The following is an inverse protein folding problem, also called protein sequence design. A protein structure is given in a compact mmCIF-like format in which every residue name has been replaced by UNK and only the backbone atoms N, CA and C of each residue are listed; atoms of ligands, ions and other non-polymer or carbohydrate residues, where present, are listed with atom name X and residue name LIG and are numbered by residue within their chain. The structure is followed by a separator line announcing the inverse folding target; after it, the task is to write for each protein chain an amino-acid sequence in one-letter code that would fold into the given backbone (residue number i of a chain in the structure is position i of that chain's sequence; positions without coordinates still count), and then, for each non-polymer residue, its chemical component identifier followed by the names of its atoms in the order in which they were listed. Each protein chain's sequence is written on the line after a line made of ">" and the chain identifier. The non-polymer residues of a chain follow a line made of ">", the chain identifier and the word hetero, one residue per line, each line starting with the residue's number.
data_IF_572356316085
#
_entry.id   IF_572356316085
#
_cell.length_a   1.000
_cell.length_b   1.000
_cell.length_c   1.000
_cell.angle_alpha   90.00
_cell.angle_beta   90.00
_cell.angle_gamma   90.00
#
_symmetry.space_group_name_H-M   'P 1'
#
loop_
_entity.id
_entity.type
_entity.pdbx_description
1 polymer ?
#
# COMPACT_ATOMS: atom_id res chain seq x y z
N UNK A 1 -6.40 -0.61 45.85
CA UNK A 1 -6.29 1.03 45.31
C UNK A 1 -5.38 0.63 43.94
N UNK A 2 -6.16 0.71 43.41
CA UNK A 2 -5.63 0.66 41.89
C UNK A 2 -4.72 2.00 41.38
N UNK A 3 -3.72 1.96 40.90
CA UNK A 3 -2.79 3.37 40.18
C UNK A 3 -3.33 3.76 39.10
N UNK A 4 -3.95 4.99 39.50
CA UNK A 4 -4.66 5.44 38.29
C UNK A 4 -3.79 6.47 37.17
N UNK A 5 -2.28 5.95 36.77
CA UNK A 5 -1.22 6.25 36.62
C UNK A 5 -1.13 5.49 35.15
N UNK A 6 -1.91 5.10 34.29
CA UNK A 6 -1.98 3.88 33.59
C UNK A 6 -2.23 5.47 31.84
N UNK A 7 -2.59 6.31 32.44
CA UNK A 7 -3.76 7.41 30.84
C UNK A 7 -3.01 8.66 30.52
N UNK A 8 -1.49 8.47 30.91
CA UNK A 8 -0.69 9.79 30.77
C UNK A 8 0.43 9.71 29.07
N UNK A 9 0.45 8.25 29.71
CA UNK A 9 1.35 8.03 28.20
C UNK A 9 1.12 7.49 27.03
N UNK A 10 1.89 8.52 25.76
CA UNK A 10 1.52 8.10 24.56
C UNK A 10 1.79 6.77 24.24
N UNK A 11 0.62 6.11 24.14
CA UNK A 11 0.90 4.21 23.25
C UNK A 11 1.34 4.45 22.00
N UNK A 12 2.65 4.22 21.43
CA UNK A 12 3.01 4.34 20.52
C UNK A 12 2.61 2.72 19.29
N UNK A 13 1.73 2.85 18.27
CA UNK A 13 1.31 1.98 17.92
C UNK A 13 2.24 2.26 16.69
N UNK A 14 3.57 1.52 16.50
CA UNK A 14 4.90 1.68 15.25
C UNK A 14 3.88 0.67 13.88
N UNK A 15 4.49 1.34 13.16
CA UNK A 15 3.81 1.27 11.51
C UNK A 15 2.50 1.33 11.34
N UNK A 16 1.82 2.36 12.02
CA UNK A 16 0.71 2.75 11.58
C UNK A 16 0.63 4.48 10.84
N UNK A 17 0.09 4.37 9.75
CA UNK A 17 -0.47 6.22 9.26
C UNK A 17 -1.05 6.42 10.33
N UNK A 18 -1.35 7.79 11.02
CA UNK A 18 -1.88 8.43 12.25
C UNK A 18 -3.04 8.74 11.58
N UNK A 19 -3.55 8.39 10.09
CA UNK A 19 -4.63 8.66 9.04
C UNK A 19 -5.39 7.19 9.31
N UNK A 20 -4.79 6.20 9.50
CA UNK A 20 -5.66 4.83 9.37
C UNK A 20 -5.61 4.56 10.68
N UNK A 21 -5.50 5.21 11.87
CA UNK A 21 -5.83 4.94 13.12
C UNK A 21 -6.98 5.89 13.41
N UNK A 22 -6.93 7.02 12.70
CA UNK A 22 -7.49 7.98 12.82
C UNK A 22 -9.13 7.59 12.56
N UNK A 23 -9.10 6.89 11.22
CA UNK A 23 -10.55 6.39 10.23
C UNK A 23 -10.81 4.73 11.38
N UNK A 24 -9.68 3.94 11.98
CA UNK A 24 -10.13 3.04 12.60
C UNK A 24 -11.17 3.36 14.19
N UNK A 25 -10.42 4.61 14.63
CA UNK A 25 -11.03 5.41 15.82
C UNK A 25 -12.52 5.72 15.29
N UNK A 26 -12.64 6.25 14.31
CA UNK A 26 -13.86 6.34 13.86
C UNK A 26 -14.95 5.74 13.68
N UNK A 27 -14.18 4.14 13.46
CA UNK A 27 -15.53 2.88 13.23
C UNK A 27 -15.63 2.69 14.32
N UNK A 28 -14.57 2.48 15.54
CA UNK A 28 -14.89 1.70 16.70
C UNK A 28 -15.76 3.36 17.13
N UNK A 29 -15.82 4.36 16.98
CA UNK A 29 -16.91 5.45 17.92
C UNK A 29 -18.09 4.94 17.26
N UNK A 30 -18.32 4.93 16.20
CA UNK A 30 -19.36 4.60 15.44
C UNK A 30 -20.05 3.33 16.05
N UNK A 31 -19.44 1.90 16.11
CA UNK A 31 -19.95 1.14 16.57
C UNK A 31 -19.99 0.70 18.25
N UNK A 32 -19.43 1.74 19.03
CA UNK A 32 -19.78 1.56 20.25
C UNK A 32 -21.06 2.69 20.91
N UNK A 33 -21.17 3.83 20.33
CA UNK A 33 -22.63 4.22 20.19
C UNK A 33 -24.05 3.83 20.25
N UNK A 34 -23.67 2.74 19.30
CA UNK A 34 -24.63 1.90 18.68
C UNK A 34 -24.48 0.68 19.86
N UNK A 35 -24.11 0.50 21.08
CA UNK A 35 -24.11 -0.74 21.89
C UNK A 35 -25.01 0.60 23.12
N UNK A 36 -24.92 1.59 23.26
CA UNK A 36 -25.30 2.06 24.54
C UNK A 36 -26.90 2.81 24.21
N UNK A 37 -27.69 1.98 23.15
CA UNK A 37 -28.52 2.93 23.00
C UNK A 37 -29.82 2.23 22.86
N UNK A 38 -30.62 1.94 23.90
CA UNK A 38 -31.19 0.62 24.41
C UNK A 38 -33.24 0.97 24.28
N UNK A 39 -33.08 1.88 23.24
CA UNK A 39 -34.45 2.36 22.74
C UNK A 39 -34.76 2.62 21.80
N UNK A 40 -36.10 1.44 21.57
CA UNK A 40 -36.61 0.50 20.03
C UNK A 40 -36.65 1.69 19.05
N UNK A 41 -35.82 1.21 17.99
CA UNK A 41 -36.09 0.34 16.66
C UNK A 41 -34.91 -0.05 16.06
N UNK A 42 -34.32 -1.20 16.36
CA UNK A 42 -33.35 -1.79 16.00
C UNK A 42 -33.14 -1.75 14.88
N UNK A 43 -34.15 -2.84 14.27
CA UNK A 43 -34.02 -2.54 12.96
C UNK A 43 -33.51 -1.90 11.39
N UNK A 44 -33.97 -0.40 12.11
CA UNK A 44 -33.62 1.22 11.26
C UNK A 44 -32.18 1.13 11.41
N UNK A 45 -32.18 1.23 13.06
CA UNK A 45 -30.47 1.75 13.03
C UNK A 45 -28.99 0.51 12.70
N UNK A 46 -29.73 -0.60 12.52
CA UNK A 46 -28.81 -1.72 11.77
C UNK A 46 -28.92 -1.73 10.54
N UNK A 47 -29.80 -1.04 9.90
CA UNK A 47 -30.18 -0.99 8.73
C UNK A 47 -28.93 1.07 8.15
N UNK A 48 -29.27 1.60 9.10
CA UNK A 48 -28.57 2.68 8.96
C UNK A 48 -26.61 2.30 9.51
N UNK A 49 -27.10 1.33 10.05
CA UNK A 49 -25.20 0.74 10.66
C UNK A 49 -24.90 0.24 9.12
N UNK A 50 -25.12 -0.43 8.55
CA UNK A 50 -24.96 -1.14 7.57
C UNK A 50 -24.92 0.09 6.65
N UNK A 51 -25.52 0.87 6.16
CA UNK A 51 -25.35 1.60 4.89
C UNK A 51 -24.18 2.72 5.06
N UNK A 52 -23.88 2.90 6.42
CA UNK A 52 -22.58 3.70 6.94
C UNK A 52 -21.28 2.84 7.25
N UNK A 53 -21.34 1.80 7.35
CA UNK A 53 -20.34 0.81 6.93
C UNK A 53 -19.89 0.36 5.40
N UNK A 54 -20.94 0.47 4.54
CA UNK A 54 -20.39 0.49 3.11
C UNK A 54 -19.67 1.51 2.76
N UNK A 55 -20.44 2.62 2.97
CA UNK A 55 -19.50 3.97 2.94
C UNK A 55 -18.36 4.26 3.48
N UNK A 56 -18.55 3.91 4.58
CA UNK A 56 -17.02 3.94 5.30
C UNK A 56 -15.82 3.10 4.61
N UNK A 57 -16.30 1.65 3.93
CA UNK A 57 -15.23 0.92 3.42
C UNK A 57 -14.93 1.01 1.70
N UNK A 58 -15.57 2.40 1.68
CA UNK A 58 -15.58 3.15 -0.14
C UNK A 58 -14.48 3.91 -0.04
N UNK A 59 -13.18 3.14 0.42
CA UNK A 59 -12.18 3.99 0.32
C UNK A 59 -10.67 3.50 -0.73
N UNK A 60 -10.02 4.27 -0.91
CA UNK A 60 -9.17 3.70 -2.32
C UNK A 60 -8.75 2.36 -1.50
N UNK A 61 -7.95 1.08 -2.57
CA UNK A 61 -7.53 0.29 -2.70
C UNK A 61 -6.36 0.40 -1.67
N UNK A 62 -5.64 1.17 -1.95
CA UNK A 62 -4.40 1.54 -0.25
C UNK A 62 -4.72 1.90 0.75
N UNK A 63 -5.56 2.77 0.93
CA UNK A 63 -6.19 3.11 2.08
C UNK A 63 -6.97 1.56 3.00
N UNK A 64 -7.65 1.05 2.04
CA UNK A 64 -8.41 0.10 2.49
C UNK A 64 -7.28 -1.51 2.97
N UNK A 65 -6.54 -1.57 2.54
CA UNK A 65 -5.11 -2.73 2.87
C UNK A 65 -4.45 -2.10 3.93
N UNK A 66 -4.34 -1.13 4.11
CA UNK A 66 -3.73 -0.43 5.64
C UNK A 66 -4.65 -0.65 6.68
N UNK A 67 -6.06 -0.10 6.32
CA UNK A 67 -7.25 -0.52 7.55
C UNK A 67 -7.52 -1.57 7.77
N UNK A 68 -7.27 -2.50 6.98
CA UNK A 68 -7.20 -4.05 7.07
C UNK A 68 -6.22 -5.08 7.74
N UNK A 69 -4.31 -4.66 7.16
CA UNK A 69 -3.63 -4.98 8.45
C UNK A 69 -3.84 -4.33 9.77
N UNK A 70 -4.00 -3.22 9.88
CA UNK A 70 -4.40 -2.63 11.65
C UNK A 70 -5.57 -3.35 11.81
N UNK A 71 -6.59 -3.30 11.19
CA UNK A 71 -7.68 -4.55 12.29
C UNK A 71 -6.83 -5.32 12.32
N UNK A 72 -6.61 -6.38 11.31
CA UNK A 72 -5.45 -7.65 12.66
C UNK A 72 -4.99 -7.18 13.33
N UNK A 73 -3.98 -6.41 12.97
CA UNK A 73 -2.98 -6.15 14.27
C UNK A 73 -3.29 -5.81 15.31
N UNK A 74 -4.58 -4.91 15.79
CA UNK A 74 -5.04 -4.65 16.40
C UNK A 74 -6.45 -5.37 17.11
N UNK A 75 -6.51 -6.47 16.37
CA UNK A 75 -7.50 -7.52 16.41
C UNK A 75 -9.02 -6.83 16.85
N UNK A 76 -9.21 -6.12 16.10
CA UNK A 76 -10.57 -5.13 15.89
C UNK A 76 -11.60 -6.28 14.65
N UNK A 77 -12.08 -7.50 15.22
CA UNK A 77 -12.69 -8.46 14.57
C UNK A 77 -14.04 -7.83 13.52
N UNK A 78 -14.55 -6.90 14.07
CA UNK A 78 -16.05 -6.50 13.43
C UNK A 78 -15.19 -5.62 12.04
N UNK A 79 -13.98 -4.81 12.31
CA UNK A 79 -13.53 -4.07 11.33
C UNK A 79 -13.04 -4.87 10.34
N UNK A 80 -12.15 -6.02 10.74
CA UNK A 80 -11.27 -6.71 10.21
C UNK A 80 -12.45 -7.43 9.13
N UNK A 81 -13.84 -8.20 9.68
CA UNK A 81 -14.33 -8.56 8.98
C UNK A 81 -15.19 -7.72 7.46
N UNK A 82 -15.67 -6.73 7.91
CA UNK A 82 -16.33 -5.49 7.24
C UNK A 82 -15.40 -5.48 6.14
N UNK A 83 -13.94 -5.25 5.89
CA UNK A 83 -12.56 -4.45 5.38
C UNK A 83 -12.86 -5.87 4.21
N UNK A 84 -12.51 -7.37 4.86
CA UNK A 84 -12.42 -8.21 4.31
C UNK A 84 -13.55 -8.55 3.61
N UNK A 85 -15.10 -8.40 3.38
CA UNK A 85 -16.10 -8.40 3.12
C UNK A 85 -15.78 -7.22 1.80
N UNK A 86 -15.46 -6.30 2.02
CA UNK A 86 -15.27 -5.41 0.64
C UNK A 86 -14.29 -6.24 -0.27
N UNK A 87 -13.16 -5.90 0.54
CA UNK A 87 -12.01 -6.65 -0.63
C UNK A 87 -12.25 -8.07 -1.23
N UNK A 88 -13.10 -9.10 -0.98
CA UNK A 88 -14.10 -10.12 -1.44
C UNK A 88 -14.93 -9.64 -2.54
N UNK A 89 -15.63 -8.50 -2.65
CA UNK A 89 -16.43 -7.94 -3.19
C UNK A 89 -15.56 -7.29 -4.28
N UNK A 90 -14.14 -6.68 -4.33
CA UNK A 90 -13.22 -6.11 -5.27
C UNK A 90 -12.64 -7.19 -6.30
N UNK A 91 -12.66 -8.53 -5.29
CA UNK A 91 -12.06 -9.72 -6.43
C UNK A 91 -13.03 -10.71 -6.92
N UNK A 92 -14.54 -9.99 -6.79
CA UNK A 92 -15.74 -11.32 -7.45
C UNK A 92 -15.73 -10.93 -8.82
N UNK A 93 -15.45 -11.55 -10.04
CA UNK A 93 -15.25 -11.38 -11.18
C UNK A 93 -13.85 -11.10 -11.76
N UNK A 94 -12.97 -10.44 -10.73
CA UNK A 94 -11.41 -10.83 -11.39
C UNK A 94 -10.98 -11.92 -11.65
N UNK A 95 -9.77 -12.12 -12.30
CA UNK A 95 -9.15 -13.05 -13.16
C UNK A 95 -7.87 -13.06 -12.24
N UNK A 96 -7.42 -14.03 -11.63
CA UNK A 96 -5.69 -13.91 -10.95
C UNK A 96 -4.80 -12.67 -11.23
N UNK A 97 -4.89 -12.71 -12.50
CA UNK A 97 -3.68 -11.59 -13.35
C UNK A 97 -4.12 -9.91 -12.82
N UNK A 98 -5.40 -10.03 -12.98
CA UNK A 98 -6.61 -8.47 -12.56
C UNK A 98 -6.59 -8.03 -11.10
N UNK A 99 -5.87 -9.23 -10.44
CA UNK A 99 -6.25 -9.03 -8.63
C UNK A 99 -4.98 -7.82 -8.13
N UNK A 100 -4.85 -6.91 -7.73
CA UNK A 100 -3.90 -6.35 -7.46
C UNK A 100 -2.85 -6.48 -6.53
N UNK A 101 -2.16 -8.05 -6.49
CA UNK A 101 -1.19 -8.32 -5.90
C UNK A 101 -0.08 -7.43 -4.86
N UNK A 102 -0.03 -6.32 -4.71
CA UNK A 102 0.85 -5.03 -5.19
C UNK A 102 0.39 -5.16 -3.46
N UNK A 103 1.68 -5.78 -2.08
CA UNK A 103 1.23 -5.44 -0.82
C UNK A 103 1.18 -3.99 -0.21
N UNK A 104 1.79 -3.20 -1.31
CA UNK A 104 2.03 -1.66 -0.54
C UNK A 104 2.44 -1.12 -1.93
N UNK A 105 2.35 0.31 -2.03
CA UNK A 105 3.27 1.33 -3.00
C UNK A 105 3.49 2.65 -2.61
N UNK A 106 4.21 3.28 -2.44
CA UNK A 106 4.67 4.31 -1.99
C UNK A 106 5.17 5.37 -2.92
N UNK A 107 4.05 6.53 -3.51
CA UNK A 107 5.07 7.41 -4.28
C UNK A 107 5.69 8.31 -3.28
N UNK A 108 7.27 8.40 -3.69
CA UNK A 108 7.69 9.45 -3.06
C UNK A 108 8.08 10.61 -3.79
N UNK A 109 8.15 11.76 -3.19
CA UNK A 109 8.42 13.15 -3.78
C UNK A 109 6.57 13.55 -3.85
N UNK A 110 6.55 14.84 -3.29
CA UNK A 110 5.20 15.80 -3.56
C UNK A 110 4.83 16.34 -5.25
N UNK A 111 5.98 16.43 -5.78
CA UNK A 111 6.02 17.09 -7.57
C UNK A 111 6.26 15.97 -8.21
N UNK A 112 4.85 15.61 -9.21
CA UNK A 112 4.90 14.93 -10.01
C UNK A 112 5.78 15.64 -11.15
N UNK A 113 5.92 14.49 -12.38
CA UNK A 113 6.74 14.44 -13.07
C UNK A 113 5.64 14.51 -14.69
N UNK A 114 6.40 15.57 -15.27
CA UNK A 114 4.60 15.89 -16.34
C UNK A 114 5.40 14.72 -18.01
N UNK A 115 4.66 13.87 -18.47
CA UNK A 115 5.12 13.45 -19.75
C UNK A 115 5.79 13.98 -20.57
N UNK A 116 6.35 15.54 -20.47
CA UNK A 116 7.14 16.37 -21.61
C UNK A 116 7.79 15.92 -20.79
N UNK A 117 8.80 16.08 -19.53
CA UNK A 117 9.68 16.02 -19.12
C UNK A 117 11.22 14.73 -19.41
N UNK A 118 12.52 15.41 -19.54
CA UNK A 118 13.77 14.31 -19.73
C UNK A 118 13.44 13.49 -19.14
N UNK A 119 13.21 12.95 -17.57
CA UNK A 119 12.91 12.37 -16.61
C UNK A 119 12.48 11.28 -16.92
N UNK A 120 10.58 11.86 -17.33
CA UNK A 120 9.98 10.80 -17.59
C UNK A 120 10.57 9.87 -18.89
N UNK A 121 11.39 10.42 -20.16
CA UNK A 121 11.69 9.22 -21.35
C UNK A 121 12.95 8.65 -20.55
N UNK A 122 13.24 9.02 -19.42
CA UNK A 122 14.54 8.28 -18.88
C UNK A 122 13.93 6.92 -17.83
N UNK A 123 12.79 7.36 -17.18
CA UNK A 123 12.18 6.25 -16.65
C UNK A 123 11.45 5.61 -17.58
N UNK A 124 10.79 5.79 -18.54
CA UNK A 124 10.20 4.86 -19.65
C UNK A 124 11.29 4.00 -20.66
N UNK A 125 12.39 4.35 -20.33
CA UNK A 125 13.44 3.26 -20.88
C UNK A 125 13.84 2.47 -19.83
N UNK A 126 13.91 3.11 -18.43
CA UNK A 126 14.65 2.63 -16.89
C UNK A 126 13.52 1.14 -16.85
N UNK A 127 12.44 1.66 -16.80
CA UNK A 127 11.56 0.64 -16.34
C UNK A 127 11.33 -0.99 -17.00
N UNK A 128 11.53 -0.88 -18.34
CA UNK A 128 11.80 -2.27 -19.71
C UNK A 128 13.13 -2.68 -19.21
N UNK A 129 14.20 -1.82 -18.77
CA UNK A 129 15.70 -2.84 -18.58
C UNK A 129 15.58 -3.32 -17.32
N UNK A 130 14.69 -3.11 -16.25
CA UNK A 130 14.60 -3.74 -14.62
C UNK A 130 14.00 -4.83 -15.38
N UNK A 131 13.01 -4.77 -15.64
CA UNK A 131 11.66 -5.54 -15.58
C UNK A 131 12.49 -7.19 -17.22
N UNK A 132 13.40 -6.71 -17.79
CA UNK A 132 13.99 -7.62 -18.83
C UNK A 132 15.53 -7.87 -18.42
N UNK A 133 15.95 -7.13 -16.98
CA UNK A 133 17.13 -7.71 -16.53
C UNK A 133 16.51 -8.37 -15.11
N UNK A 134 15.35 -8.83 -14.70
CA UNK A 134 15.51 -9.07 -13.78
C UNK A 134 15.74 -10.23 -12.63
N UNK A 135 15.89 -11.51 -13.56
CA UNK A 135 15.87 -12.38 -13.21
C UNK A 135 17.72 -12.51 -12.78
N UNK A 136 18.57 -11.77 -13.19
CA UNK A 136 19.82 -11.76 -13.13
C UNK A 136 20.36 -11.61 -11.86
N UNK A 137 21.66 -12.08 -11.82
CA UNK A 137 22.19 -12.22 -10.18
C UNK A 137 21.26 -12.79 -8.64
N UNK A 138 20.61 -13.82 -9.19
CA UNK A 138 19.68 -14.49 -8.27
C UNK A 138 18.30 -13.52 -8.24
N UNK A 139 17.75 -12.95 -9.00
CA UNK A 139 16.49 -11.50 -8.79
C UNK A 139 17.22 -10.61 -8.06
N UNK A 140 18.13 -9.97 -8.52
CA UNK A 140 18.78 -8.52 -7.78
C UNK A 140 19.78 -7.99 -9.21
N UNK A 141 18.94 -6.70 -9.69
CA UNK A 141 19.11 -5.92 -10.99
C UNK A 141 19.06 -4.48 -10.14
N UNK A 142 20.16 -3.72 -10.54
CA UNK A 142 19.51 -2.44 -10.51
C UNK A 142 20.57 -1.50 -11.82
N UNK A 143 20.42 -0.50 -12.45
CA UNK A 143 20.56 0.45 -13.38
C UNK A 143 20.23 1.62 -13.59
N UNK A 144 20.95 2.59 -13.95
CA UNK A 144 20.42 4.37 -14.20
C UNK A 144 20.84 4.72 -15.54
N UNK A 145 19.92 5.50 -16.01
CA UNK A 145 19.14 5.88 -17.51
C UNK A 145 19.54 7.17 -17.32
N UNK A 146 20.04 7.87 -17.99
CA UNK A 146 20.16 9.56 -18.59
C UNK A 146 21.56 9.84 -18.02
N UNK A 147 20.89 11.30 -17.73
CA UNK A 147 22.48 12.53 -17.44
C UNK A 147 21.50 12.98 -15.94
N UNK A 148 22.59 13.75 -15.48
CA UNK A 148 22.41 14.79 -14.23
C UNK A 148 22.00 16.03 -15.56
N UNK A 149 20.73 16.54 -14.59
CA UNK A 149 19.74 16.78 -13.48
C UNK A 149 18.72 15.56 -13.26
N UNK A 150 18.40 14.69 -15.17
CA UNK A 150 17.08 14.23 -14.89
C UNK A 150 17.73 12.86 -15.17
N UNK A 151 18.61 12.06 -14.11
CA UNK A 151 19.06 10.97 -14.32
C UNK A 151 17.97 10.16 -13.53
N UNK A 152 17.41 8.72 -14.06
CA UNK A 152 16.46 7.81 -12.83
C UNK A 152 17.10 6.96 -12.90
N UNK A 153 17.33 6.39 -11.62
CA UNK A 153 18.27 5.62 -10.99
C UNK A 153 16.87 4.69 -10.70
N UNK A 154 17.09 3.00 -11.05
CA UNK A 154 16.32 1.69 -10.56
C UNK A 154 16.63 0.56 -9.69
N UNK A 155 16.42 -0.27 -9.17
CA UNK A 155 16.20 -1.30 -8.60
C UNK A 155 15.32 -2.62 -8.68
N UNK A 156 15.12 -3.36 -9.06
CA UNK A 156 14.48 -4.23 -8.52
C UNK A 156 15.26 -5.64 -7.54
N UNK A 157 14.55 -5.99 -7.01
CA UNK A 157 14.80 -7.40 -5.65
C UNK A 157 13.23 -8.28 -6.02
N UNK A 158 13.94 -9.80 -6.14
CA UNK A 158 12.74 -10.50 -5.86
C UNK A 158 12.93 -11.22 -4.79
N UNK A 159 12.04 -12.16 -4.35
CA UNK A 159 12.35 -12.82 -3.02
C UNK A 159 13.07 -13.96 -3.71
N UNK A 160 13.96 -14.66 -2.52
CA UNK A 160 15.54 -15.22 -2.98
C UNK A 160 14.60 -16.84 -3.47
N UNK A 161 13.75 -17.42 -2.92
CA UNK A 161 13.23 -18.50 -3.04
C UNK A 161 11.99 -18.66 -4.22
N UNK A 162 11.90 -17.54 -4.72
CA UNK A 162 11.18 -17.06 -5.87
C UNK A 162 11.25 -17.65 -7.56
N UNK A 163 10.70 -18.45 -8.11
CA UNK A 163 11.91 -19.11 -9.71
C UNK A 163 11.47 -18.06 -10.42
N UNK A 164 12.71 -18.19 -11.39
CA UNK A 164 12.84 -17.00 -12.57
C UNK A 164 11.87 -16.60 -12.98
N UNK A 165 10.36 -17.18 -13.34
CA UNK A 165 9.28 -17.44 -14.05
C UNK A 165 8.46 -16.13 -12.94
N UNK A 166 8.30 -16.99 -11.46
CA UNK A 166 7.97 -15.88 -10.28
C UNK A 166 8.40 -14.45 -10.55
N UNK A 167 9.61 -14.36 -10.44
CA UNK A 167 10.25 -13.56 -10.21
C UNK A 167 9.98 -12.45 -11.96
N UNK A 168 10.34 -12.47 -12.89
CA UNK A 168 10.12 -11.80 -13.73
C UNK A 168 8.38 -11.85 -14.23
N UNK A 169 7.20 -12.80 -13.58
CA UNK A 169 5.84 -11.98 -13.55
C UNK A 169 5.75 -10.77 -12.77
N UNK A 170 6.16 -11.20 -11.51
CA UNK A 170 5.76 -10.22 -10.36
C UNK A 170 6.83 -8.60 -11.26
N UNK A 171 7.76 -9.08 -11.41
CA UNK A 171 8.41 -7.09 -11.97
C UNK A 171 7.65 -6.93 -12.92
N UNK A 172 7.21 -7.82 -13.98
CA UNK A 172 6.12 -7.05 -15.23
C UNK A 172 5.05 -6.28 -14.37
N UNK A 173 4.49 -7.34 -13.75
CA UNK A 173 3.25 -6.41 -12.62
C UNK A 173 3.85 -5.04 -11.85
N UNK A 174 4.76 -5.37 -11.51
CA UNK A 174 5.17 -4.50 -10.59
C UNK A 174 5.43 -2.88 -11.53
N UNK A 175 5.82 -3.35 -12.49
CA UNK A 175 6.90 -2.41 -13.56
C UNK A 175 5.59 -1.22 -14.21
N UNK A 176 4.30 -2.37 -14.23
CA UNK A 176 2.84 -1.58 -15.22
C UNK A 176 2.05 -1.04 -14.32
N UNK A 177 2.00 -1.31 -12.85
CA UNK A 177 1.53 -0.98 -11.43
C UNK A 177 1.83 0.04 -11.24
N UNK A 178 3.56 0.76 -11.35
CA UNK A 178 4.38 1.42 -10.44
C UNK A 178 3.95 2.50 -11.04
N UNK A 179 3.96 2.82 -12.79
CA UNK A 179 3.88 4.00 -13.66
C UNK A 179 2.47 4.11 -13.30
N UNK A 180 1.43 3.07 -13.63
CA UNK A 180 -0.30 4.18 -13.56
C UNK A 180 -0.65 4.55 -11.87
N UNK A 181 0.10 4.63 -11.15
CA UNK A 181 -0.32 4.71 -9.57
C UNK A 181 0.53 5.93 -9.31
N UNK A 182 1.55 5.99 -9.49
CA UNK A 182 3.10 6.91 -8.91
C UNK A 182 3.41 7.53 -10.52
N UNK A 183 2.84 9.05 -11.04
CA UNK A 183 2.94 9.87 -11.36
C UNK A 183 4.53 10.76 -10.43
N UNK A 184 5.22 10.48 -9.83
CA UNK A 184 5.59 10.55 -8.99
C UNK A 184 7.10 10.90 -9.45
N UNK A 185 8.55 11.39 -9.12
CA UNK A 185 9.96 10.96 -9.60
C UNK A 185 10.84 10.03 -8.55
N UNK A 186 9.89 9.40 -7.55
CA UNK A 186 10.39 8.78 -6.72
C UNK A 186 9.28 7.61 -6.31
N UNK A 187 9.57 6.05 -6.70
CA UNK A 187 8.22 5.80 -6.20
C UNK A 187 8.96 4.40 -5.53
N UNK A 188 8.22 3.37 -4.80
CA UNK A 188 8.71 2.00 -4.33
C UNK A 188 7.37 1.34 -4.21
N UNK A 189 7.41 0.41 -5.13
CA UNK A 189 6.31 -0.79 -5.17
C UNK A 189 7.02 -2.30 -4.40
N UNK A 190 6.18 -3.01 -4.14
CA UNK A 190 6.13 -4.25 -3.33
C UNK A 190 4.92 -5.14 -3.55
N UNK A 191 5.22 -6.63 -3.75
CA UNK A 191 4.44 -7.70 -4.16
C UNK A 191 5.49 -8.47 -3.02
N UNK A 192 4.49 -9.75 -2.50
CA UNK A 192 4.88 -10.74 -2.43
C UNK A 192 6.11 -11.48 -2.62
N UNK A 193 6.02 -11.69 -4.12
CA UNK A 193 7.41 -12.29 -4.59
C UNK A 193 8.46 -11.40 -4.71
N UNK A 194 8.20 -9.87 -5.30
CA UNK A 194 9.40 -9.11 -5.57
C UNK A 194 8.99 -7.53 -5.45
N UNK A 195 10.07 -6.67 -5.47
CA UNK A 195 10.24 -5.32 -5.65
C UNK A 195 10.78 -3.97 -6.59
N UNK A 196 10.01 -3.06 -6.39
CA UNK A 196 10.58 -1.95 -7.52
C UNK A 196 10.51 -1.05 -6.60
N UNK A 197 11.98 -0.28 -6.96
CA UNK A 197 12.20 1.18 -7.00
C UNK A 197 12.98 1.92 -8.07
N UNK A 198 12.40 3.12 -8.00
CA UNK A 198 12.99 4.18 -8.48
C UNK A 198 13.25 5.32 -8.31
N UNK A 199 14.00 6.43 -8.48
CA UNK A 199 14.19 7.71 -8.29
C UNK A 199 14.83 8.81 -9.20
N UNK A 200 14.94 10.13 -9.06
CA UNK A 200 15.20 10.74 -9.85
C UNK A 200 16.80 10.90 -8.87
N UNK A 201 17.02 10.56 -7.83
CA UNK A 201 18.13 10.71 -6.72
C UNK A 201 19.01 9.29 -6.53
N UNK A 202 19.73 9.35 -6.18
CA UNK A 202 20.94 8.19 -6.38
C UNK A 202 20.47 7.02 -4.84
N UNK A 203 20.07 6.41 -4.73
CA UNK A 203 19.66 5.76 -3.38
C UNK A 203 20.56 4.15 -3.33
N UNK A 204 21.22 4.30 -4.38
CA UNK A 204 22.15 2.56 -4.67
C UNK A 204 23.00 2.54 -3.08
N UNK A 205 22.82 1.62 -2.37
CA UNK A 205 23.73 1.35 -1.16
C UNK A 205 23.71 2.55 -0.09
N UNK A 206 22.51 3.32 -0.16
CA UNK A 206 21.63 4.14 1.24
C UNK A 206 20.69 3.43 1.92
N UNK A 207 20.72 3.34 2.98
CA UNK A 207 19.70 3.13 4.35
C UNK A 207 18.94 4.36 4.53
N UNK A 208 17.94 4.17 4.08
CA UNK A 208 16.97 4.94 4.18
C UNK A 208 15.61 4.31 5.21
N UNK A 209 15.87 4.65 6.49
CA UNK A 209 14.68 3.86 7.77
C UNK A 209 13.45 4.72 7.77
N UNK A 210 13.26 6.03 7.01
CA UNK A 210 12.29 6.37 7.41
C UNK A 210 10.78 5.67 6.46
N UNK A 211 10.41 4.66 7.78
CA UNK A 211 8.84 4.74 7.61
C UNK A 211 8.00 5.28 8.09
#
# INVERSE_FOLDING_TARGET
>A
MMEDDCANNVIPVPNVMASILSKMIEWCKKHAQMKEDDNNNNEEKEKELRSWDKEFVDLDTDTLYHLLAVANYLDIKGLLDLVWQRVADMIKGKNPEQIPESLFVQCNDTTNYTNTNTFSTNLNLLIPSLSSNSTLNYGFYNTSIGQDPNKAYGLVLCRGDATNNICQNCIEMASDAIQSRCPNRSATIWYDDCLLRYSNTNFFSSLNTSV
#
